data_IF_382979651872
#
_entry.id   IF_382979651872
#
_cell.length_a   1.000
_cell.length_b   1.000
_cell.length_c   1.000
_cell.angle_alpha   90.00
_cell.angle_beta   90.00
_cell.angle_gamma   90.00
#
_symmetry.space_group_name_H-M   'P 1'
#
loop_
_entity.id
_entity.type
_entity.pdbx_description
1 polymer ?
#
# COMPACT_ATOMS: atom_id res chain seq x y z
N UNK A 1 -16.33 -10.16 -7.61
CA UNK A 1 -15.32 -9.47 -6.71
C UNK A 1 -14.07 -8.42 -7.16
N UNK A 2 -14.30 -6.87 -7.13
CA UNK A 2 -13.09 -6.71 -8.48
C UNK A 2 -11.76 -7.21 -7.40
N UNK A 3 -10.47 -7.94 -8.56
CA UNK A 3 -9.53 -8.14 -7.92
C UNK A 3 -8.58 -7.55 -6.98
N UNK A 4 -8.93 -5.64 -6.93
CA UNK A 4 -8.15 -4.60 -6.36
C UNK A 4 -8.40 -4.61 -4.94
N UNK A 5 -9.99 -4.80 -4.79
CA UNK A 5 -11.00 -4.79 -3.46
C UNK A 5 -10.48 -5.96 -3.03
N UNK A 6 -10.60 -7.43 -3.38
CA UNK A 6 -9.56 -8.34 -2.77
C UNK A 6 -8.73 -8.30 -1.92
N UNK A 7 -7.16 -7.60 -2.95
CA UNK A 7 -6.27 -7.54 -2.49
C UNK A 7 -6.33 -6.19 -1.38
N UNK A 8 -6.88 -5.52 -1.25
CA UNK A 8 -7.29 -4.49 -0.06
C UNK A 8 -7.43 -4.86 0.72
N UNK A 9 -8.32 -6.01 0.98
CA UNK A 9 -9.18 -6.43 2.46
C UNK A 9 -8.49 -7.89 2.68
N UNK A 10 -7.72 -8.43 1.44
CA UNK A 10 -7.08 -9.29 2.37
C UNK A 10 -5.55 -9.18 2.78
N UNK A 11 -4.60 -8.07 2.05
CA UNK A 11 -3.67 -7.37 2.46
C UNK A 11 -3.57 -6.89 3.44
N UNK A 12 -4.79 -6.35 3.63
CA UNK A 12 -4.67 -5.19 5.11
C UNK A 12 -5.06 -6.42 6.32
N UNK A 13 -6.17 -7.64 6.11
CA UNK A 13 -5.92 -8.27 6.96
C UNK A 13 -4.56 -9.39 7.16
N UNK A 14 -4.39 -9.75 6.32
CA UNK A 14 -2.71 -10.27 6.27
C UNK A 14 -2.02 -9.87 6.91
N UNK A 15 -1.38 -8.37 7.07
CA UNK A 15 -0.57 -7.64 7.44
C UNK A 15 -1.11 -7.25 8.75
N UNK A 16 -2.09 -7.01 9.26
CA UNK A 16 -2.77 -6.55 10.38
C UNK A 16 -2.01 -8.16 11.54
N UNK A 17 -2.76 -9.12 10.60
CA UNK A 17 -2.35 -10.47 11.79
C UNK A 17 -1.06 -10.47 11.88
N UNK A 18 -0.16 -10.08 10.73
CA UNK A 18 1.29 -10.69 10.64
C UNK A 18 2.03 -9.90 11.80
N UNK A 19 1.29 -8.30 12.06
CA UNK A 19 1.94 -7.26 12.38
C UNK A 19 1.54 -7.84 13.91
N UNK A 20 0.11 -8.49 14.21
CA UNK A 20 0.17 -8.55 15.69
C UNK A 20 0.81 -9.75 16.39
N UNK A 21 1.21 -10.98 14.95
CA UNK A 21 1.61 -12.22 15.25
C UNK A 21 3.40 -11.55 15.94
N UNK A 22 3.82 -10.66 14.78
CA UNK A 22 5.08 -10.32 15.45
C UNK A 22 4.83 -9.53 16.65
N UNK A 23 4.69 -8.58 16.95
CA UNK A 23 4.48 -7.79 18.02
C UNK A 23 4.49 -9.23 19.50
N UNK A 24 3.49 -10.15 19.22
CA UNK A 24 3.62 -11.07 20.66
C UNK A 24 4.84 -12.01 20.22
N UNK A 25 5.19 -12.24 19.27
CA UNK A 25 6.36 -13.29 19.21
C UNK A 25 7.90 -12.35 19.39
N UNK A 26 8.44 -11.14 19.05
CA UNK A 26 9.44 -10.44 19.50
C UNK A 26 9.25 -8.79 20.04
N UNK A 27 8.13 -8.71 20.55
CA UNK A 27 7.16 -8.26 21.57
C UNK A 27 7.86 -6.53 20.90
N UNK A 28 7.69 -5.36 21.55
CA UNK A 28 7.60 -4.13 21.62
C UNK A 28 8.58 -3.23 22.39
N UNK A 29 10.05 -2.78 21.61
CA UNK A 29 10.73 -1.76 22.00
C UNK A 29 10.84 -0.74 21.39
N UNK A 30 11.62 0.04 22.01
CA UNK A 30 12.40 1.47 21.53
C UNK A 30 12.42 1.07 19.95
N UNK A 31 13.65 0.53 19.60
CA UNK A 31 13.95 -0.17 18.42
C UNK A 31 13.22 -0.89 17.36
N UNK A 32 11.98 -1.32 17.87
CA UNK A 32 11.08 -1.79 16.84
C UNK A 32 9.92 -0.40 16.70
N UNK A 33 9.62 0.18 17.35
CA UNK A 33 8.35 0.75 16.90
C UNK A 33 8.27 1.81 16.01
N UNK A 34 9.13 1.86 15.15
CA UNK A 34 9.51 2.46 13.96
C UNK A 34 9.17 1.43 12.90
N UNK A 35 9.66 0.19 12.79
CA UNK A 35 9.10 -0.99 12.40
C UNK A 35 7.52 -1.04 11.91
N UNK A 36 7.19 -1.61 13.33
CA UNK A 36 5.45 -1.62 14.03
C UNK A 36 4.85 -0.07 13.70
N UNK A 37 5.14 0.89 13.09
CA UNK A 37 4.62 2.35 12.74
C UNK A 37 4.42 2.39 11.75
N UNK A 38 4.90 1.68 10.72
CA UNK A 38 5.33 1.23 9.33
C UNK A 38 4.18 0.39 9.07
N UNK A 39 4.15 -0.52 9.70
CA UNK A 39 3.20 -1.80 9.19
C UNK A 39 1.48 -0.95 9.61
N UNK A 40 1.34 0.00 10.86
CA UNK A 40 0.23 0.07 11.39
C UNK A 40 0.11 1.22 10.18
N UNK A 41 0.88 2.13 9.89
CA UNK A 41 0.29 2.74 8.74
C UNK A 41 -0.25 2.57 7.38
N UNK A 42 0.20 1.24 7.18
CA UNK A 42 0.14 0.47 5.99
C UNK A 42 -1.28 -0.25 5.58
N UNK A 43 -1.27 -0.45 7.03
CA UNK A 43 -2.97 -1.63 7.21
C UNK A 43 -3.77 -0.41 7.49
N UNK A 44 -3.83 1.03 7.90
CA UNK A 44 -4.50 1.95 7.85
C UNK A 44 -4.71 2.65 6.04
N UNK A 45 -3.73 2.72 5.75
CA UNK A 45 -3.72 3.32 4.37
C UNK A 45 -4.41 2.74 2.98
N UNK A 46 -3.68 1.42 3.02
CA UNK A 46 -4.50 0.23 2.02
C UNK A 46 -5.93 0.44 1.93
N UNK A 47 -7.19 0.17 2.71
CA UNK A 47 -8.01 0.58 2.56
C UNK A 47 -8.87 2.21 1.95
N UNK A 48 -7.78 3.37 3.16
CA UNK A 48 -8.22 4.41 3.43
C UNK A 48 -7.92 4.95 1.62
N UNK A 49 -6.70 4.99 1.33
CA UNK A 49 -6.45 5.52 -0.36
C UNK A 49 -6.91 5.17 -1.34
N UNK A 50 -7.96 4.14 -1.57
CA UNK A 50 -9.04 4.36 -2.46
C UNK A 50 -10.06 5.27 -2.67
N UNK A 51 -10.78 4.93 -1.17
CA UNK A 51 -12.10 5.68 -0.53
C UNK A 51 -11.50 7.48 -1.16
N UNK A 52 -10.22 7.56 -0.15
CA UNK A 52 -10.30 9.10 -0.31
C UNK A 52 -10.15 9.42 -1.71
N UNK A 53 -9.19 8.92 -3.08
CA UNK A 53 -8.99 9.36 -4.11
C UNK A 53 -10.69 9.55 -4.76
N UNK A 54 -11.56 7.97 -4.72
CA UNK A 54 -12.80 8.59 -5.35
C UNK A 54 -13.92 9.65 -4.75
N UNK A 55 -13.12 10.13 -3.16
CA UNK A 55 -13.94 11.24 -2.74
C UNK A 55 -13.30 12.41 -3.06
N UNK A 56 -12.03 12.41 -3.32
CA UNK A 56 -11.06 13.71 -4.15
C UNK A 56 -11.52 13.87 -5.52
N UNK A 57 -11.30 12.86 -6.32
CA UNK A 57 -12.06 12.84 -7.77
C UNK A 57 -13.44 13.44 -7.88
N UNK A 58 -14.38 13.56 -7.12
CA UNK A 58 -15.77 14.33 -6.30
C UNK A 58 -15.49 15.43 -6.68
N UNK A 59 -14.59 15.58 -5.53
CA UNK A 59 -14.55 17.08 -4.77
C UNK A 59 -14.16 17.61 -5.84
N UNK A 60 -12.66 17.34 -7.42
CA UNK A 60 -12.52 17.93 -8.01
C UNK A 60 -13.15 18.47 -9.74
N UNK A 61 -14.43 16.81 -9.33
CA UNK A 61 -15.61 17.56 -10.47
C UNK A 61 -16.65 18.47 -9.85
N UNK A 62 -17.04 18.82 -8.81
CA UNK A 62 -17.65 19.70 -7.81
C UNK A 62 -17.25 20.60 -8.40
N UNK A 63 -15.79 20.99 -8.08
CA UNK A 63 -14.97 22.42 -8.18
C UNK A 63 -14.93 22.65 -9.37
N UNK A 64 -14.92 22.20 -10.60
CA UNK A 64 -14.41 22.03 -12.24
C UNK A 64 -16.05 22.45 -12.58
N UNK A 65 -17.19 21.92 -12.04
CA UNK A 65 -18.47 22.09 -12.46
C UNK A 65 -18.70 23.57 -11.91
N UNK A 66 -18.38 23.94 -10.67
CA UNK A 66 -18.62 25.12 -10.13
C UNK A 66 -18.16 26.58 -11.04
N UNK A 67 -16.96 25.93 -11.10
CA UNK A 67 -16.02 26.44 -12.33
C UNK A 67 -16.61 27.02 -13.33
N UNK A 68 -17.31 26.22 -14.41
CA UNK A 68 -17.62 26.24 -15.78
C UNK A 68 -18.85 26.80 -15.82
N UNK A 69 -19.58 26.97 -14.90
CA UNK A 69 -20.51 27.66 -13.73
C UNK A 69 -20.67 29.07 -13.99
N UNK A 70 -19.38 29.62 -13.89
CA UNK A 70 -19.19 30.62 -14.16
C UNK A 70 -19.77 31.69 -12.63
N UNK A 71 -19.66 32.63 -12.12
CA UNK A 71 -19.82 33.52 -11.88
C UNK A 71 -21.32 34.20 -11.71
N UNK A 72 -21.85 34.59 -13.05
CA UNK A 72 -22.97 34.66 -13.76
C UNK A 72 -24.25 33.65 -13.66
N UNK A 73 -25.32 33.62 -12.75
CA UNK A 73 -26.35 32.74 -12.72
C UNK A 73 -26.91 33.17 -14.00
N UNK A 74 -26.43 33.17 -15.86
CA UNK A 74 -27.55 33.34 -16.50
C UNK A 74 -28.52 32.70 -16.34
N UNK A 75 -29.51 33.15 -17.02
CA UNK A 75 -31.08 32.80 -17.04
C UNK A 75 -30.58 31.54 -18.73
N UNK A 76 -29.87 31.75 -19.16
CA UNK A 76 -30.01 30.96 -20.35
C UNK A 76 -28.73 29.73 -20.63
N UNK A 77 -28.45 29.61 -19.16
CA UNK A 77 -27.31 28.45 -19.58
C UNK A 77 -27.76 27.60 -17.85
N UNK A 78 -27.24 26.20 -18.33
CA UNK A 78 -27.32 25.20 -17.45
C UNK A 78 -27.89 25.50 -16.04
N UNK A 79 -29.42 25.45 -15.68
CA UNK A 79 -30.45 25.94 -14.85
C UNK A 79 -30.39 24.56 -13.95
N UNK A 80 -29.66 24.47 -12.92
CA UNK A 80 -30.45 23.02 -11.62
C UNK A 80 -31.13 23.78 -10.30
N UNK A 81 -32.12 23.30 -10.29
CA UNK A 81 -33.07 23.67 -8.90
C UNK A 81 -32.77 22.96 -7.98
N UNK A 82 -33.09 22.55 -6.64
CA UNK A 82 -32.95 21.24 -5.76
C UNK A 82 -33.87 22.04 -4.79
N UNK A 83 -34.96 21.08 -4.50
CA UNK A 83 -35.75 21.63 -2.98
C UNK A 83 -35.16 21.55 -1.87
N UNK A 84 -35.71 22.58 -0.74
CA UNK A 84 -35.06 22.71 0.57
C UNK A 84 -35.18 21.60 1.32
N UNK A 85 -36.42 20.91 1.05
CA UNK A 85 -36.63 19.49 1.61
C UNK A 85 -36.76 18.21 0.75
N UNK A 86 -36.54 17.32 1.18
CA UNK A 86 -36.46 15.74 0.94
C UNK A 86 -38.16 15.51 0.44
N UNK A 87 -39.39 14.90 0.10
CA UNK A 87 -40.04 14.48 -0.18
C UNK A 87 -40.12 13.11 0.29
N UNK A 88 -41.66 12.42 0.87
CA UNK A 88 -41.66 11.23 1.38
C UNK A 88 -42.26 9.98 0.43
N UNK A 89 -43.13 10.31 -0.53
CA UNK A 89 -43.37 9.28 -1.59
C UNK A 89 -42.59 10.27 -2.87
N UNK A 90 -41.79 9.24 -3.78
CA UNK A 90 -41.25 9.55 -4.26
C UNK A 90 -42.00 9.33 -5.51
N UNK A 91 -42.57 8.65 -5.89
CA UNK A 91 -43.62 7.71 -7.17
C UNK A 91 -44.99 9.16 -6.81
N UNK A 92 -45.22 8.97 -6.12
CA UNK A 92 -46.41 9.60 -6.04
C UNK A 92 -46.25 11.02 -5.79
N UNK A 93 -44.75 11.80 -5.86
CA UNK A 93 -44.34 12.96 -5.96
C UNK A 93 -44.20 13.35 -7.84
N UNK A 94 -43.60 12.49 -8.39
CA UNK A 94 -43.47 11.94 -9.76
C UNK A 94 -44.77 12.19 -10.34
N UNK A 95 -45.77 11.37 -9.72
CA UNK A 95 -47.19 12.16 -10.52
C UNK A 95 -47.72 13.08 -10.21
N UNK A 96 -47.46 13.92 -9.31
CA UNK A 96 -48.28 15.26 -9.28
C UNK A 96 -47.45 16.43 -10.17
N UNK A 97 -46.03 15.97 -10.18
CA UNK A 97 -45.46 16.91 -10.54
C UNK A 97 -46.06 16.92 -12.65
N UNK A 98 -45.84 15.71 -12.77
CA UNK A 98 -46.47 15.04 -14.19
C UNK A 98 -48.12 15.90 -14.49
N UNK A 99 -48.93 15.47 -13.55
CA UNK A 99 -50.56 16.12 -13.86
C UNK A 99 -49.81 17.40 -13.97
N UNK A 100 -49.27 18.36 -13.08
CA UNK A 100 -48.92 19.58 -13.16
C UNK A 100 -48.57 19.80 -14.52
N UNK A 101 -47.25 19.32 -15.20
CA UNK A 101 -46.97 19.66 -16.26
C UNK A 101 -47.88 19.54 -17.62
N UNK A 102 -48.78 18.54 -17.43
CA UNK A 102 -49.94 18.16 -18.53
C UNK A 102 -50.78 19.36 -18.01
N UNK A 103 -51.20 20.01 -17.17
CA UNK A 103 -51.81 21.32 -16.88
C UNK A 103 -51.39 22.45 -17.53
N UNK A 104 -49.80 22.30 -17.48
CA UNK A 104 -49.45 23.56 -18.25
C UNK A 104 -49.45 24.12 -19.45
N UNK A 105 -49.69 25.33 -20.09
CA UNK A 105 -49.40 25.42 -21.69
C UNK A 105 -48.04 25.08 -22.28
N UNK A 106 -47.40 25.84 -21.67
CA UNK A 106 -45.83 26.01 -21.60
C UNK A 106 -44.98 24.76 -21.79
N UNK A 107 -45.60 23.22 -21.98
CA UNK A 107 -44.71 22.16 -22.17
C UNK A 107 -45.60 21.42 -23.59
N UNK A 108 -44.93 20.35 -24.14
CA UNK A 108 -45.21 20.03 -25.12
C UNK A 108 -45.58 18.52 -24.62
N UNK A 109 -44.38 17.89 -23.78
CA UNK A 109 -45.00 16.39 -23.57
C UNK A 109 -44.26 16.62 -22.18
N UNK A 110 -44.73 15.68 -20.92
CA UNK A 110 -44.39 14.81 -20.09
C UNK A 110 -44.15 13.57 -19.68
N UNK A 111 -43.05 12.92 -19.66
CA UNK A 111 -42.77 11.47 -19.39
C UNK A 111 -42.28 10.49 -18.44
N UNK A 112 -42.35 10.02 -17.93
CA UNK A 112 -41.68 8.91 -16.64
C UNK A 112 -40.21 8.32 -17.59
N UNK A 113 -39.54 8.73 -17.16
CA UNK A 113 -37.89 7.96 -17.70
C UNK A 113 -36.96 7.20 -16.43
N UNK A 114 -36.21 6.52 -16.87
CA UNK A 114 -35.08 5.81 -15.96
C UNK A 114 -33.89 6.38 -15.58
N UNK A 115 -33.69 7.01 -14.87
CA UNK A 115 -32.04 7.32 -14.66
C UNK A 115 -31.20 6.66 -14.01
N UNK A 116 -30.02 7.25 -13.84
CA UNK A 116 -29.17 6.35 -12.92
C UNK A 116 -29.17 6.68 -11.52
N UNK A 117 -30.11 7.39 -10.98
CA UNK A 117 -30.42 7.83 -9.76
C UNK A 117 -31.81 7.25 -9.29
N UNK A 118 -32.65 6.24 -10.31
CA UNK A 118 -34.07 6.06 -10.36
C UNK A 118 -35.47 7.04 -11.86
N UNK A 119 -36.39 6.74 -10.82
CA UNK A 119 -37.50 7.04 -12.04
C UNK A 119 -37.31 8.58 -12.02
N UNK A 120 -37.69 9.49 -12.51
CA UNK A 120 -38.14 10.84 -13.03
C UNK A 120 -38.59 11.55 -13.98
N UNK A 121 -38.69 12.41 -14.23
CA UNK A 121 -39.57 12.80 -16.24
C UNK A 121 -38.93 13.40 -16.62
N UNK A 122 -38.92 13.29 -17.89
CA UNK A 122 -38.61 13.92 -19.26
C UNK A 122 -39.42 15.23 -19.73
N UNK A 123 -39.39 16.05 -19.63
CA UNK A 123 -40.60 17.42 -19.80
C UNK A 123 -39.77 18.03 -21.09
N UNK A 124 -40.80 18.09 -22.40
CA UNK A 124 -40.14 17.88 -23.05
C UNK A 124 -40.93 19.87 -23.59
N UNK A 125 -40.07 21.02 -23.91
CA UNK A 125 -40.59 22.40 -24.27
C UNK A 125 -40.03 22.59 -25.98
N UNK A 126 -40.61 23.68 -26.27
CA UNK A 126 -40.37 24.37 -27.90
C UNK A 126 -40.66 23.37 -28.94
N UNK A 127 -41.01 22.20 -28.44
CA UNK A 127 -40.66 21.23 -29.66
C UNK A 127 -39.75 20.22 -29.47
N UNK A 128 -38.08 20.21 -29.16
CA UNK A 128 -37.08 19.43 -29.29
C UNK A 128 -35.90 20.07 -28.17
N UNK A 129 -36.90 20.40 -27.29
CA UNK A 129 -35.62 21.45 -25.99
C UNK A 129 -36.51 20.23 -24.55
N UNK A 130 -35.39 19.96 -23.75
CA UNK A 130 -36.20 18.70 -22.78
C UNK A 130 -35.50 19.44 -21.01
N UNK A 131 -36.35 19.48 -20.34
CA UNK A 131 -35.90 19.60 -18.83
C UNK A 131 -36.21 18.62 -18.11
N UNK A 132 -35.47 18.25 -17.12
CA UNK A 132 -35.75 16.91 -16.23
C UNK A 132 -35.66 16.95 -14.96
N UNK A 133 -36.80 16.50 -14.27
CA UNK A 133 -37.28 16.60 -13.27
C UNK A 133 -36.77 14.83 -12.51
N UNK A 134 -35.84 14.58 -10.86
CA UNK A 134 -35.58 14.07 -10.56
C UNK A 134 -35.79 14.01 -9.10
N UNK A 135 -35.67 12.37 -8.37
CA UNK A 135 -35.51 12.87 -7.05
C UNK A 135 -34.40 11.95 -6.78
N UNK A 136 -33.30 13.09 -5.77
CA UNK A 136 -32.20 12.32 -5.12
C UNK A 136 -32.32 11.21 -4.33
N UNK A 137 -31.66 10.48 -4.24
CA UNK A 137 -31.47 9.32 -2.67
C UNK A 137 -31.87 9.92 -1.48
N UNK A 138 -31.53 11.25 -1.42
CA UNK A 138 -31.97 11.84 -0.21
C UNK A 138 -33.40 12.19 -0.20
N UNK A 139 -34.30 11.74 -1.25
CA UNK A 139 -35.45 12.54 -1.04
C UNK A 139 -35.54 14.08 -1.89
N UNK A 140 -34.32 14.48 -2.05
CA UNK A 140 -34.35 16.02 -2.69
C UNK A 140 -35.35 15.94 -4.28
N UNK A 141 -36.13 16.77 -4.23
CA UNK A 141 -36.60 17.32 -5.88
C UNK A 141 -35.34 18.22 -6.86
N UNK A 142 -35.17 17.74 -7.79
CA UNK A 142 -34.14 18.34 -8.80
C UNK A 142 -34.71 18.52 -9.65
N UNK A 143 -34.50 19.80 -10.67
CA UNK A 143 -34.90 20.62 -11.84
C UNK A 143 -33.81 20.34 -12.86
N UNK A 144 -33.61 20.15 -13.49
CA UNK A 144 -32.01 20.70 -14.78
C UNK A 144 -32.89 20.69 -16.10
N UNK A 145 -32.02 21.79 -16.43
CA UNK A 145 -32.34 21.78 -18.13
C UNK A 145 -31.36 23.33 -18.39
N UNK A 146 -31.46 23.51 -19.77
CA UNK A 146 -30.37 24.54 -20.36
C UNK A 146 -31.24 25.79 -21.08
N UNK A 147 -32.79 26.11 -20.55
CA UNK A 147 -33.47 26.94 -20.78
C UNK A 147 -34.17 27.94 -19.82
N UNK A 148 -35.10 28.96 -19.98
CA UNK A 148 -35.87 29.78 -19.54
C UNK A 148 -37.09 29.05 -18.89
N UNK A 149 -37.81 28.28 -19.87
CA UNK A 149 -38.77 27.07 -19.56
C UNK A 149 -38.16 25.96 -18.35
N UNK A 150 -36.94 25.95 -18.18
CA UNK A 150 -36.61 25.46 -16.99
C UNK A 150 -36.55 25.97 -15.53
N UNK A 151 -36.59 27.31 -15.59
CA UNK A 151 -37.07 28.27 -14.46
C UNK A 151 -38.35 27.84 -14.20
N UNK A 152 -39.53 27.89 -15.24
CA UNK A 152 -40.84 28.47 -14.72
C UNK A 152 -41.19 26.68 -14.30
N UNK A 153 -40.30 25.61 -15.03
CA UNK A 153 -40.59 24.22 -14.63
C UNK A 153 -40.31 24.00 -13.16
N UNK A 154 -39.05 24.70 -13.06
CA UNK A 154 -38.90 24.54 -11.11
C UNK A 154 -39.50 25.58 -10.39
N UNK A 155 -40.10 26.45 -10.81
CA UNK A 155 -41.36 27.29 -10.16
C UNK A 155 -43.03 26.52 -10.28
N UNK A 156 -43.05 25.80 -11.55
CA UNK A 156 -44.06 25.10 -11.21
C UNK A 156 -44.03 23.65 -10.42
N UNK A 157 -43.03 22.82 -10.18
CA UNK A 157 -42.17 22.09 -9.58
C UNK A 157 -42.62 22.47 -7.87
N UNK A 158 -42.33 23.79 -7.84
CA UNK A 158 -42.08 24.39 -6.22
C UNK A 158 -43.42 24.19 -6.03
N UNK A 159 -44.48 24.51 -6.87
CA UNK A 159 -45.90 24.80 -6.39
C UNK A 159 -46.43 23.26 -5.83
N UNK A 160 -46.43 22.42 -6.80
CA UNK A 160 -46.88 21.24 -7.19
C UNK A 160 -46.52 20.31 -5.78
N UNK A 161 -44.64 20.49 -5.36
CA UNK A 161 -44.82 20.15 -3.96
C UNK A 161 -44.66 20.50 -2.55
N UNK A 162 -44.70 21.79 -3.26
CA UNK A 162 -45.16 22.67 -1.77
C UNK A 162 -43.72 23.14 -1.26
N UNK A 163 -42.63 22.97 -1.50
CA UNK A 163 -41.00 23.21 -1.37
C UNK A 163 -40.64 23.99 -2.56
N UNK A 164 -39.73 25.07 -1.39
CA UNK A 164 -39.20 25.78 -1.94
C UNK A 164 -37.89 25.20 -3.16
N UNK A 165 -37.86 25.70 -4.50
CA UNK A 165 -36.86 25.04 -5.00
C UNK A 165 -35.51 26.66 -4.92
N UNK A 166 -34.47 25.83 -4.53
CA UNK A 166 -33.18 26.84 -4.78
C UNK A 166 -32.28 26.48 -6.16
N UNK A 167 -31.52 27.54 -6.74
CA UNK A 167 -30.66 27.77 -7.73
C UNK A 167 -29.45 27.33 -7.54
N UNK A 168 -28.87 25.70 -7.55
CA UNK A 168 -27.56 25.46 -7.38
C UNK A 168 -26.16 25.43 -8.35
N UNK A 169 -25.17 25.57 -8.17
CA UNK A 169 -24.21 25.64 -9.55
C UNK A 169 -23.73 24.50 -9.20
N UNK A 170 -23.69 23.25 -8.46
CA UNK A 170 -23.14 22.06 -8.33
C UNK A 170 -24.01 21.40 -8.50
N UNK A 171 -24.15 20.22 -9.12
CA UNK A 171 -24.83 19.02 -9.58
C UNK A 171 -25.45 18.04 -8.33
N UNK A 172 -26.69 17.75 -7.69
CA UNK A 172 -26.82 17.33 -6.32
C UNK A 172 -26.30 15.58 -6.58
N UNK A 173 -26.48 15.24 -7.63
CA UNK A 173 -26.45 13.72 -7.95
C UNK A 173 -25.57 13.36 -8.39
N UNK A 174 -23.90 13.98 -8.28
CA UNK A 174 -22.79 13.66 -8.64
C UNK A 174 -22.37 12.78 -7.40
N UNK A 175 -22.29 11.58 -7.78
CA UNK A 175 -21.37 10.57 -6.78
C UNK A 175 -19.84 9.83 -7.02
N UNK A 176 -19.56 9.52 -6.00
CA UNK A 176 -18.25 9.27 -6.15
C UNK A 176 -18.11 7.84 -6.98
N UNK A 177 -17.47 8.28 -8.14
CA UNK A 177 -17.02 7.35 -9.12
C UNK A 177 -15.85 6.69 -8.96
N UNK A 178 -15.67 4.95 -9.14
CA UNK A 178 -14.69 4.05 -8.96
C UNK A 178 -12.90 5.67 -9.67
N UNK A 179 -12.23 5.25 -9.25
CA UNK A 179 -10.99 5.08 -10.44
C UNK A 179 -11.12 3.82 -11.52
N UNK A 180 -11.00 4.15 -12.62
CA UNK A 180 -11.15 3.34 -13.58
C UNK A 180 -10.12 3.42 -14.73
N UNK A 181 -9.93 2.63 -16.07
CA UNK A 181 -9.26 2.52 -16.92
C UNK A 181 -7.51 2.66 -16.34
N UNK A 182 -6.71 3.26 -17.42
CA UNK A 182 -5.37 3.56 -16.89
C UNK A 182 -4.71 3.58 -15.44
N UNK A 183 -5.36 5.16 -14.78
CA UNK A 183 -5.01 5.13 -13.21
C UNK A 183 -5.36 3.91 -12.72
N UNK A 184 -6.53 2.90 -12.98
CA UNK A 184 -6.73 2.64 -11.68
C UNK A 184 -5.08 1.06 -12.08
N UNK A 185 -4.00 0.92 -12.71
CA UNK A 185 -3.54 -0.12 -12.85
C UNK A 185 -2.39 0.41 -12.22
N UNK A 186 -2.01 2.09 -11.92
CA UNK A 186 -0.83 2.54 -10.82
C UNK A 186 -1.57 2.62 -10.03
N UNK A 187 -3.00 2.73 -9.31
CA UNK A 187 -3.35 2.18 -8.30
C UNK A 187 -2.87 1.19 -7.68
N UNK A 188 -3.00 0.37 -8.60
CA UNK A 188 -2.88 -1.08 -8.13
C UNK A 188 -1.32 -1.50 -7.91
N UNK A 189 -0.49 -0.92 -8.30
CA UNK A 189 0.99 -0.73 -8.39
C UNK A 189 1.39 -0.06 -7.32
N UNK A 190 0.67 1.30 -6.82
CA UNK A 190 1.11 1.60 -5.78
C UNK A 190 0.15 1.23 -4.07
N UNK A 191 -0.59 0.74 -4.06
CA UNK A 191 -0.99 -0.22 -2.80
C UNK A 191 -0.10 -1.26 -2.90
N UNK A 192 0.60 -1.91 -3.98
CA UNK A 192 1.33 -4.02 -3.62
C UNK A 192 2.59 -2.87 -3.39
N UNK A 193 3.05 -1.28 -4.12
CA UNK A 193 4.37 -1.06 -3.09
C UNK A 193 4.41 -1.08 -1.95
N UNK A 194 2.89 0.23 -1.56
CA UNK A 194 2.58 0.34 0.22
C UNK A 194 2.04 -0.94 0.53
N UNK A 195 1.69 -2.48 0.55
CA UNK A 195 2.06 -3.71 0.85
C UNK A 195 3.35 -4.03 1.56
N UNK A 196 3.99 -3.87 0.53
CA UNK A 196 5.29 -4.25 0.80
C UNK A 196 6.21 -3.50 1.64
N UNK A 197 5.89 -2.22 1.51
CA UNK A 197 6.40 -1.30 2.51
C UNK A 197 6.22 -1.76 4.14
N UNK A 198 4.59 -2.02 4.13
CA UNK A 198 4.28 -2.42 5.82
C UNK A 198 5.05 -3.91 5.71
N UNK A 199 5.35 -4.57 4.68
CA UNK A 199 5.96 -6.20 4.91
C UNK A 199 7.28 -5.52 5.64
N UNK A 200 7.85 -4.89 4.78
CA UNK A 200 9.22 -4.42 5.09
C UNK A 200 9.32 -3.96 6.71
N UNK A 201 8.18 -2.86 7.15
CA UNK A 201 7.96 -2.62 8.79
C UNK A 201 8.01 -3.22 9.39
N UNK A 202 7.23 -4.92 9.32
CA UNK A 202 7.19 -5.61 10.17
C UNK A 202 8.65 -6.57 10.07
N UNK A 203 9.33 -6.61 9.05
CA UNK A 203 10.98 -7.07 9.21
C UNK A 203 11.84 -6.28 9.96
N UNK A 204 11.68 -4.83 10.20
CA UNK A 204 12.62 -4.35 10.16
C UNK A 204 12.21 -3.75 11.93
N UNK A 205 10.72 -4.20 12.41
CA UNK A 205 10.70 -4.35 13.97
C UNK A 205 11.17 -5.71 14.27
N UNK A 206 11.02 -6.58 13.80
CA UNK A 206 11.09 -8.46 14.32
C UNK A 206 13.01 -8.48 14.37
N UNK A 207 13.48 -7.63 13.52
CA UNK A 207 15.07 -7.49 12.92
C UNK A 207 15.23 -6.22 13.02
N UNK A 208 15.81 -5.76 14.43
CA UNK A 208 16.26 -3.80 14.21
C UNK A 208 17.19 -3.56 13.22
N UNK A 209 18.20 -4.59 13.91
CA UNK A 209 19.72 -4.28 13.39
C UNK A 209 20.12 -4.25 11.95
N UNK A 210 20.78 -2.66 11.40
CA UNK A 210 21.35 -2.47 10.33
C UNK A 210 21.69 -3.19 9.78
N UNK A 211 22.37 -4.50 9.98
CA UNK A 211 23.31 -5.55 9.51
C UNK A 211 22.37 -6.38 8.11
N UNK A 212 21.03 -6.19 8.37
CA UNK A 212 20.14 -7.06 7.44
C UNK A 212 19.25 -6.33 6.81
N UNK A 213 19.39 -6.09 5.50
CA UNK A 213 18.23 -5.59 4.34
C UNK A 213 16.89 -5.82 4.32
N UNK A 214 16.34 -5.16 4.10
CA UNK A 214 14.78 -5.46 4.18
C UNK A 214 14.53 -6.70 3.32
N UNK A 215 14.76 -7.31 2.36
CA UNK A 215 14.67 -8.71 2.03
C UNK A 215 14.81 -9.96 3.11
N UNK A 216 16.47 -9.70 3.43
CA UNK A 216 16.70 -10.65 4.44
C UNK A 216 15.98 -10.95 5.84
N UNK A 217 15.38 -9.29 6.36
CA UNK A 217 14.57 -9.81 7.33
C UNK A 217 13.45 -10.27 6.78
N UNK A 218 12.87 -9.98 5.93
CA UNK A 218 11.96 -10.53 5.79
C UNK A 218 11.78 -12.11 5.62
N UNK A 219 12.81 -12.70 4.86
CA UNK A 219 12.60 -13.96 5.32
C UNK A 219 13.21 -14.79 6.28
N UNK A 220 14.00 -13.67 7.84
CA UNK A 220 13.62 -14.50 8.49
C UNK A 220 12.41 -14.32 9.39
N UNK A 221 11.83 -13.68 9.40
CA UNK A 221 10.29 -13.45 9.99
C UNK A 221 9.78 -14.64 9.40
N UNK A 222 9.67 -15.13 7.62
CA UNK A 222 9.42 -16.15 7.09
C UNK A 222 9.11 -17.30 7.70
N UNK A 223 11.14 -17.69 8.21
CA UNK A 223 11.39 -18.87 8.91
C UNK A 223 10.11 -19.13 9.92
N UNK A 224 10.85 -17.99 11.07
CA UNK A 224 10.34 -18.08 12.62
C UNK A 224 8.32 -17.78 12.27
N UNK A 225 7.67 -17.79 11.40
CA UNK A 225 6.43 -17.58 11.02
C UNK A 225 6.28 -19.48 10.45
N UNK A 226 7.39 -20.16 9.83
CA UNK A 226 7.05 -20.87 9.48
C UNK A 226 7.31 -22.14 10.67
N UNK A 227 7.96 -21.85 11.77
CA UNK A 227 8.78 -22.78 12.73
C UNK A 227 7.07 -22.79 13.86
N UNK A 228 6.32 -21.36 13.62
CA UNK A 228 4.96 -21.37 14.57
C UNK A 228 3.73 -22.67 14.31
N UNK A 229 4.33 -22.16 12.53
CA UNK A 229 2.52 -22.39 11.65
C UNK A 229 2.68 -24.11 11.38
N UNK A 230 4.14 -24.44 10.83
CA UNK A 230 4.06 -25.88 9.86
C UNK A 230 4.51 -26.88 10.72
N UNK A 231 3.46 -28.18 11.05
CA UNK A 231 4.24 -29.20 11.53
C UNK A 231 4.87 -29.82 10.84
N UNK A 232 6.49 -30.20 11.33
CA UNK A 232 7.56 -30.59 11.12
C UNK A 232 8.69 -29.75 10.67
N UNK A 233 8.44 -28.70 11.13
CA UNK A 233 9.54 -27.45 11.04
C UNK A 233 9.58 -26.72 12.06
N UNK A 234 10.52 -26.23 13.00
CA UNK A 234 10.35 -26.26 14.21
C UNK A 234 11.54 -25.36 14.54
N UNK A 235 11.54 -24.53 15.56
CA UNK A 235 13.08 -23.62 16.02
C UNK A 235 14.38 -23.62 15.74
N UNK A 236 14.58 -24.90 15.49
CA UNK A 236 15.81 -25.76 14.96
C UNK A 236 15.83 -25.44 13.69
N UNK A 237 15.12 -25.99 12.48
CA UNK A 237 15.34 -25.84 11.43
C UNK A 237 15.26 -24.47 11.12
N UNK A 238 14.26 -23.67 11.74
CA UNK A 238 14.43 -21.88 11.61
C UNK A 238 15.63 -21.27 11.96
N UNK A 239 16.50 -21.63 12.83
CA UNK A 239 17.82 -21.57 12.93
C UNK A 239 18.78 -21.79 12.05
N UNK A 240 19.09 -23.15 11.83
CA UNK A 240 19.76 -23.90 11.31
C UNK A 240 19.49 -22.94 9.40
N UNK A 241 18.10 -22.77 8.91
CA UNK A 241 17.86 -21.88 7.75
C UNK A 241 18.47 -20.36 7.79
N UNK A 242 18.40 -19.65 8.90
CA UNK A 242 18.49 -18.62 9.00
C UNK A 242 19.97 -18.24 9.40
N UNK A 243 21.27 -19.11 10.06
CA UNK A 243 22.07 -19.29 9.80
C UNK A 243 22.83 -19.59 8.03
N UNK A 244 21.84 -20.45 7.79
CA UNK A 244 22.49 -21.29 6.01
C UNK A 244 22.12 -19.38 5.28
N UNK A 245 21.23 -18.71 5.62
CA UNK A 245 20.81 -16.78 4.77
C UNK A 245 22.24 -16.31 5.07
N UNK A 246 22.55 -16.00 6.10
CA UNK A 246 23.55 -15.52 6.61
C UNK A 246 25.15 -16.00 6.24
N UNK A 247 25.46 -17.27 5.74
CA UNK A 247 26.51 -17.62 5.29
C UNK A 247 26.69 -17.36 3.66
N UNK A 248 25.64 -17.45 3.00
CA UNK A 248 25.27 -17.17 1.46
C UNK A 248 25.58 -15.75 1.78
N UNK A 249 25.23 -14.55 2.85
CA UNK A 249 25.22 -13.08 2.78
C UNK A 249 26.87 -13.33 2.60
N UNK A 250 27.14 -13.24 3.56
CA UNK A 250 28.73 -13.26 3.96
C UNK A 250 29.40 -13.81 2.56
N UNK A 251 29.15 -14.59 2.12
CA UNK A 251 29.76 -15.11 0.72
C UNK A 251 29.36 -14.16 -0.43
N UNK A 252 28.37 -13.34 -0.10
CA UNK A 252 27.90 -12.49 -1.48
C UNK A 252 28.72 -11.13 -0.86
N UNK A 253 29.15 -11.04 0.28
CA UNK A 253 30.09 -9.13 0.77
C UNK A 253 31.50 -10.01 0.48
N UNK A 254 32.21 -11.10 -0.11
CA UNK A 254 33.23 -11.36 -0.86
C UNK A 254 33.49 -10.79 -2.19
N UNK A 255 32.52 -10.83 -2.94
CA UNK A 255 31.87 -10.03 -4.18
C UNK A 255 32.27 -9.20 -4.15
N UNK A 256 30.85 -8.42 -3.29
CA UNK A 256 30.70 -6.38 -3.35
C UNK A 256 31.92 -6.02 -3.12
N UNK A 257 33.18 -6.78 -2.31
CA UNK A 257 34.47 -6.28 -1.43
C UNK A 257 34.95 -5.87 -3.13
N UNK A 258 34.85 -6.93 -4.00
CA UNK A 258 36.21 -6.63 -5.25
C UNK A 258 35.42 -5.94 -6.13
N UNK A 259 34.25 -5.93 -6.74
CA UNK A 259 33.06 -5.06 -7.23
C UNK A 259 32.84 -3.60 -7.06
N UNK A 260 33.20 -3.08 -5.47
CA UNK A 260 32.96 -1.63 -5.53
C UNK A 260 34.27 -1.11 -5.83
N UNK A 261 34.11 0.71 -5.92
CA UNK A 261 35.07 1.15 -6.36
C UNK A 261 35.26 1.61 -5.09
N UNK A 262 36.47 2.34 -5.50
CA UNK A 262 37.51 2.86 -4.06
C UNK A 262 36.89 3.52 -2.85
N UNK A 263 35.74 3.42 -2.63
CA UNK A 263 34.53 3.89 -2.25
C UNK A 263 34.71 3.65 -0.17
N UNK A 264 36.03 4.29 0.32
CA UNK A 264 36.26 3.59 1.79
C UNK A 264 35.23 3.74 2.38
N UNK A 265 33.93 4.60 2.23
CA UNK A 265 32.88 4.37 3.27
C UNK A 265 32.04 3.40 2.81
N UNK A 266 31.81 2.47 1.90
CA UNK A 266 31.14 1.04 1.36
C UNK A 266 31.93 -0.04 1.97
N UNK A 267 33.11 -0.10 1.49
CA UNK A 267 34.28 -0.74 2.04
C UNK A 267 34.47 -1.00 3.75
N UNK A 268 33.77 -0.15 4.01
CA UNK A 268 34.17 -0.13 5.68
C UNK A 268 32.65 -0.31 6.10
N UNK A 269 31.84 -0.09 5.09
CA UNK A 269 30.34 -1.12 5.52
C UNK A 269 30.09 -2.50 4.93
N UNK A 270 30.44 -2.63 4.25
CA UNK A 270 31.00 -4.14 3.97
C UNK A 270 31.68 -4.94 4.68
N UNK A 271 32.77 -4.51 5.34
CA UNK A 271 33.57 -5.30 5.69
C UNK A 271 33.05 -5.11 7.47
N UNK A 272 32.48 -3.98 7.94
CA UNK A 272 31.25 -4.31 9.57
C UNK A 272 30.59 -5.04 9.11
N UNK A 273 30.38 -5.38 8.24
CA UNK A 273 29.00 -6.23 7.70
C UNK A 273 29.36 -7.95 7.88
N UNK A 274 30.36 -7.87 7.18
CA UNK A 274 30.81 -9.59 7.23
C UNK A 274 31.30 -9.86 8.30
N UNK A 275 31.97 -9.03 9.39
CA UNK A 275 32.18 -9.77 10.65
C UNK A 275 30.89 -9.61 11.39
N UNK A 276 29.72 -8.82 10.96
CA UNK A 276 28.73 -9.42 12.13
C UNK A 276 28.05 -10.23 11.54
N UNK A 277 27.57 -10.74 10.40
CA UNK A 277 27.23 -12.06 9.85
C UNK A 277 27.93 -13.13 10.53
N UNK A 278 29.46 -13.14 10.06
CA UNK A 278 30.39 -13.87 10.66
C UNK A 278 30.20 -14.64 12.20
N UNK A 279 29.44 -13.03 13.28
CA UNK A 279 29.55 -13.76 14.20
C UNK A 279 28.46 -14.29 14.70
N UNK A 280 27.07 -13.35 13.70
CA UNK A 280 25.76 -14.24 14.52
C UNK A 280 25.42 -15.99 13.84
N UNK A 281 25.80 -16.10 12.25
CA UNK A 281 26.09 -16.83 11.90
C UNK A 281 26.53 -18.36 12.38
N UNK A 282 28.19 -17.74 13.52
CA UNK A 282 28.51 -18.78 14.42
C UNK A 282 27.88 -18.86 15.55
N UNK A 283 26.68 -17.66 16.21
CA UNK A 283 26.10 -17.87 17.36
C UNK A 283 24.64 -18.85 16.99
N UNK A 284 24.44 -18.69 15.72
CA UNK A 284 22.68 -19.41 15.43
C UNK A 284 23.15 -20.68 15.11
N UNK A 285 24.20 -21.37 14.68
CA UNK A 285 24.98 -22.75 14.69
C UNK A 285 25.41 -23.57 15.80
N UNK A 286 25.87 -21.93 16.70
CA UNK A 286 26.29 -23.26 18.44
C UNK A 286 24.85 -23.27 18.83
N UNK A 287 23.95 -22.26 18.90
CA UNK A 287 22.92 -22.24 19.53
C UNK A 287 22.04 -23.85 19.07
N UNK A 288 22.44 -24.17 17.56
CA UNK A 288 21.44 -25.14 17.25
C UNK A 288 22.00 -26.66 17.30
N UNK A 289 23.28 -26.64 17.89
CA UNK A 289 24.21 -27.71 18.46
C UNK A 289 23.60 -27.99 20.20
N UNK A 290 23.15 -26.91 20.61
CA UNK A 290 23.01 -26.88 22.07
C UNK A 290 21.73 -27.53 22.10
N UNK A 291 21.19 -27.99 20.95
CA UNK A 291 19.49 -29.02 21.20
C UNK A 291 19.78 -30.16 20.65
N UNK A 292 18.46 -31.42 20.71
CA UNK A 292 19.59 -32.44 20.59
C UNK A 292 18.78 -32.82 18.96
N UNK A 293 20.08 -32.63 18.51
CA UNK A 293 19.96 -32.47 16.76
C UNK A 293 20.08 -33.91 15.97
N UNK A 294 19.40 -34.17 15.56
CA UNK A 294 19.09 -35.60 14.91
C UNK A 294 20.34 -35.97 13.55
N UNK A 295 20.70 -37.02 13.28
CA UNK A 295 22.07 -37.54 11.99
C UNK A 295 22.20 -36.53 11.30
N UNK A 296 21.00 -36.27 10.81
CA UNK A 296 21.22 -35.70 9.22
C UNK A 296 21.15 -33.69 9.63
N UNK A 297 20.78 -33.85 10.86
CA UNK A 297 20.70 -31.91 11.29
C UNK A 297 22.06 -31.99 11.52
N UNK A 298 22.61 -32.83 12.50
CA UNK A 298 24.17 -32.49 12.39
C UNK A 298 25.14 -32.24 11.63
N UNK A 299 24.72 -33.08 10.60
CA UNK A 299 25.48 -33.07 9.03
C UNK A 299 25.21 -31.85 8.37
N UNK A 300 24.08 -31.58 8.87
CA UNK A 300 23.73 -29.82 7.73
C UNK A 300 24.30 -29.00 8.52
N UNK A 301 24.04 -28.95 9.95
CA UNK A 301 24.69 -27.91 10.87
C UNK A 301 26.86 -27.93 10.93
N UNK A 302 26.92 -29.11 10.54
CA UNK A 302 28.72 -29.36 10.62
C UNK A 302 28.84 -28.81 9.00
N UNK A 303 28.19 -29.19 7.85
CA UNK A 303 28.33 -28.58 6.83
C UNK A 303 28.41 -27.27 6.54
N UNK A 304 27.20 -26.62 7.25
CA UNK A 304 27.01 -24.77 6.95
C UNK A 304 28.23 -24.29 8.18
N UNK A 305 28.79 -24.87 8.99
CA UNK A 305 30.37 -24.30 9.67
C UNK A 305 31.45 -24.51 8.59
N UNK A 306 31.31 -25.63 8.03
CA UNK A 306 32.33 -25.41 7.10
C UNK A 306 32.11 -24.27 5.80
N UNK A 307 31.34 -24.08 5.50
CA UNK A 307 30.73 -22.87 4.74
C UNK A 307 30.96 -21.59 4.91
N UNK A 308 30.86 -21.58 6.81
CA UNK A 308 31.09 -20.17 7.03
C UNK A 308 32.17 -20.31 7.15
N UNK A 309 33.07 -20.82 7.32
CA UNK A 309 34.69 -20.45 7.82
C UNK A 309 35.70 -20.68 6.34
N UNK A 310 34.98 -21.40 5.61
CA UNK A 310 35.57 -20.53 4.12
C UNK A 310 35.09 -19.56 3.65
N UNK A 311 33.82 -19.23 3.72
CA UNK A 311 33.23 -17.50 3.74
C UNK A 311 33.93 -16.53 4.38
N UNK A 312 34.01 -16.65 5.32
CA UNK A 312 35.57 -15.88 6.45
C UNK A 312 36.76 -15.84 5.74
N UNK A 313 37.01 -17.03 5.39
CA UNK A 313 38.10 -16.95 4.54
C UNK A 313 38.19 -16.16 3.18
N UNK A 314 37.23 -16.29 2.26
CA UNK A 314 37.37 -15.61 0.91
C UNK A 314 36.92 -13.54 0.96
N UNK A 315 36.27 -13.54 2.09
CA UNK A 315 36.13 -12.30 2.60
C UNK A 315 37.51 -12.26 3.02
N UNK A 316 38.13 -12.53 3.89
CA UNK A 316 39.64 -12.28 4.24
C UNK A 316 40.64 -11.95 2.63
N UNK A 317 40.28 -13.12 1.89
CA UNK A 317 41.41 -12.90 0.40
C UNK A 317 40.92 -11.64 0.06
N UNK A 318 39.63 -11.36 0.44
CA UNK A 318 38.98 -9.97 -1.02
C UNK A 318 39.65 -9.12 -0.52
N UNK A 319 39.61 -8.60 1.31
CA UNK A 319 40.25 -7.86 1.68
C UNK A 319 41.97 -7.35 1.33
N UNK A 320 42.65 -8.80 1.65
CA UNK A 320 43.85 -8.61 1.19
C UNK A 320 44.17 -8.40 -0.41
N UNK A 321 43.21 -8.61 -1.60
CA UNK A 321 43.88 -7.92 -2.73
C UNK A 321 43.26 -6.66 -2.77
N UNK A 322 42.39 -6.28 -2.08
CA UNK A 322 42.04 -4.31 -1.90
C UNK A 322 43.33 -3.90 -1.55
N UNK A 323 43.66 -4.07 -0.31
CA UNK A 323 44.94 -3.48 0.52
C UNK A 323 46.15 -3.31 -0.72
N UNK A 324 46.32 -4.93 -1.21
CA UNK A 324 47.71 -4.98 -2.02
C UNK A 324 47.40 -4.38 -3.19
N UNK A 325 46.57 -4.12 -4.00
CA UNK A 325 46.20 -3.65 -5.02
C UNK A 325 46.21 -1.59 -5.13
N UNK A 326 46.31 -1.17 -3.61
CA UNK A 326 46.10 0.69 -3.54
C UNK A 326 44.98 0.88 -3.67
N UNK A 327 43.79 0.15 -3.71
CA UNK A 327 42.40 0.43 -4.08
C UNK A 327 41.34 0.90 -3.06
N UNK A 328 42.09 1.60 -1.83
CA UNK A 328 41.50 1.65 -0.35
C UNK A 328 42.00 3.19 -0.65
N UNK A 329 41.11 4.40 -0.65
CA UNK A 329 41.48 5.78 -0.17
C UNK A 329 41.43 5.61 0.78
N UNK A 330 42.37 6.92 1.91
CA UNK A 330 41.94 6.70 3.35
C UNK A 330 42.62 5.19 3.96
N UNK A 331 42.17 5.58 5.19
CA UNK A 331 42.93 4.58 6.39
C UNK A 331 42.01 3.39 6.12
N UNK A 332 43.38 1.90 5.60
CA UNK A 332 42.97 0.69 6.22
C UNK A 332 42.33 0.03 6.90
N UNK A 333 42.58 0.79 8.44
CA UNK A 333 42.75 0.19 9.51
C UNK A 333 41.76 -0.83 10.06
N UNK A 334 40.61 -0.31 9.59
CA UNK A 334 39.10 -0.84 9.56
C UNK A 334 39.03 -2.40 8.88
N UNK A 335 39.81 -2.16 7.54
CA UNK A 335 39.73 -3.18 6.99
C UNK A 335 40.50 -4.50 7.12
N UNK A 336 41.96 -3.96 8.02
CA UNK A 336 42.81 -4.99 8.36
C UNK A 336 42.40 -5.23 9.61
N UNK A 337 41.30 -4.82 10.50
CA UNK A 337 40.93 -5.31 11.89
C UNK A 337 40.00 -6.35 11.74
N UNK A 338 39.39 -6.02 10.32
CA UNK A 338 38.06 -7.14 9.76
C UNK A 338 38.88 -8.27 9.43
N UNK A 339 39.75 -8.20 8.20
CA UNK A 339 40.45 -9.56 8.34
C UNK A 339 40.79 -10.13 8.87
N UNK A 340 41.35 -9.17 9.93
CA UNK A 340 42.24 -10.30 11.01
C UNK A 340 41.44 -10.99 11.99
N UNK A 341 40.05 -10.58 11.94
CA UNK A 341 39.10 -11.03 13.05
C UNK A 341 38.51 -12.24 12.06
N UNK A 342 38.29 -12.50 10.84
CA UNK A 342 37.82 -13.03 10.14
C UNK A 342 38.71 -14.65 10.21
N UNK A 343 39.93 -14.23 9.75
CA UNK A 343 40.90 -14.90 9.66
C UNK A 343 41.12 -15.58 11.00
N UNK A 344 41.16 -14.91 12.19
CA UNK A 344 41.37 -15.52 13.68
C UNK A 344 40.41 -16.62 14.35
N UNK A 345 38.75 -16.30 13.53
CA UNK A 345 37.67 -17.04 13.59
C UNK A 345 38.24 -18.22 12.84
N UNK A 346 38.16 -18.09 11.60
CA UNK A 346 38.03 -19.95 10.78
C UNK A 346 39.52 -20.23 11.01
N UNK A 347 40.78 -19.85 11.68
CA UNK A 347 41.86 -20.67 12.23
C UNK A 347 41.49 -21.79 13.68
N UNK A 348 40.61 -20.46 14.72
CA UNK A 348 40.06 -20.80 15.88
C UNK A 348 39.05 -22.45 15.66
N UNK A 349 38.50 -22.35 14.06
CA UNK A 349 37.50 -23.69 13.91
C UNK A 349 38.42 -24.76 12.86
N UNK A 350 40.05 -24.73 12.83
CA UNK A 350 40.87 -25.68 12.15
C UNK A 350 40.54 -25.64 10.16
N UNK A 351 40.53 -24.48 10.50
CA UNK A 351 39.68 -23.46 8.75
C UNK A 351 40.97 -22.55 8.51
N UNK A 352 41.80 -23.04 7.88
CA UNK A 352 43.37 -21.89 7.60
C UNK A 352 43.01 -21.20 6.43
N UNK A 353 42.66 -19.94 6.35
CA UNK A 353 42.57 -19.72 4.72
C UNK A 353 44.04 -19.75 4.65
N UNK A 354 43.91 -20.16 3.26
CA UNK A 354 45.43 -19.75 2.61
C UNK A 354 45.16 -18.22 1.80
N UNK A 355 46.53 -18.03 2.22
CA UNK A 355 47.02 -16.52 1.16
C UNK A 355 46.76 -15.82 -0.35
#
# INVERSE_FOLDING_TARGET
MNKLRAFVVGGSVALAVVTLWAAFRYGVAPTSRPGYLRAAAAVVLLPAIPVALTRGKLWVRRLAEYRRNGSSLSFERKSIFVSGDGVGDADETLADIEAAVAAADEYDECRRDRFGEGRGLTVRHTGFHNSFVRIAGDGRVIVTGASENTHLLASLVERAVSLPMERTRIHPLLEPKPVRGAPRAFLGLFLVALFLFGVGGVGAAAYPADAYSAPERTVFVGYDARADALPGYDETDATVDKAALLVKALDEEAVELQWDRDDATRLSEHTRQSVFLSARGAEMLDDARGESLDAAERKRVSALESDLHAAECRVASAIITRIEKGRVEGDAETLRDARRTLRERAAAAGHACTA
#
